data_IF_016952876022
#
_entry.id   IF_016952876022
#
_cell.length_a   1.000
_cell.length_b   1.000
_cell.length_c   1.000
_cell.angle_alpha   90.00
_cell.angle_beta   90.00
_cell.angle_gamma   90.00
#
_symmetry.space_group_name_H-M   'P 1'
#
loop_
_entity.id
_entity.type
_entity.pdbx_description
1 polymer ?
#
# COMPACT_ATOMS: atom_id res chain seq x y z
N UNK A 1 -8.07 15.89 14.69
CA UNK A 1 -7.33 15.47 13.83
C UNK A 1 -8.35 15.89 12.74
N UNK A 2 -8.72 16.22 11.64
CA UNK A 2 -9.09 16.38 10.48
C UNK A 2 -9.51 15.14 10.01
N UNK A 3 -10.03 14.38 9.69
CA UNK A 3 -10.19 13.10 8.99
C UNK A 3 -10.52 13.69 7.27
N UNK A 4 -9.83 13.61 6.92
CA UNK A 4 -9.98 14.01 5.13
C UNK A 4 -10.68 13.41 4.37
N UNK A 5 -11.86 12.73 4.54
CA UNK A 5 -12.81 12.02 3.95
C UNK A 5 -12.93 12.25 2.22
N UNK A 6 -12.48 10.89 1.82
CA UNK A 6 -12.80 11.12 0.13
C UNK A 6 -14.18 10.97 -0.56
N UNK A 7 -13.99 11.49 -1.62
CA UNK A 7 -15.22 11.73 -2.25
C UNK A 7 -15.53 9.63 -2.85
N UNK A 8 -17.03 9.24 -2.13
CA UNK A 8 -17.27 7.68 -2.62
C UNK A 8 -17.46 7.74 -4.06
N UNK A 9 -17.05 6.90 -4.69
CA UNK A 9 -16.65 6.16 -5.62
C UNK A 9 -18.32 6.47 -6.41
N UNK A 10 -19.56 5.84 -5.82
CA UNK A 10 -20.43 6.45 -6.83
C UNK A 10 -20.65 7.75 -6.69
N UNK A 11 -20.41 9.08 -5.98
CA UNK A 11 -19.89 10.36 -6.95
C UNK A 11 -18.77 10.49 -7.40
N UNK A 12 -17.88 9.99 -7.60
CA UNK A 12 -17.13 9.61 -8.38
C UNK A 12 -17.14 9.52 -9.94
N UNK A 13 -17.62 8.62 -10.42
CA UNK A 13 -18.53 7.86 -11.58
C UNK A 13 -19.70 9.02 -11.79
N UNK A 14 -20.46 9.14 -10.85
CA UNK A 14 -21.32 10.75 -11.52
C UNK A 14 -20.77 11.64 -11.86
N UNK A 15 -19.72 11.83 -11.32
CA UNK A 15 -18.66 13.09 -11.54
C UNK A 15 -18.24 13.09 -12.96
N UNK A 16 -17.81 11.56 -13.63
CA UNK A 16 -17.18 11.46 -15.23
C UNK A 16 -18.06 11.23 -15.61
N UNK A 17 -19.48 10.80 -15.98
CA UNK A 17 -20.58 10.32 -16.58
C UNK A 17 -21.10 12.20 -17.00
N UNK A 18 -21.00 13.52 -15.67
CA UNK A 18 -21.02 14.89 -16.09
C UNK A 18 -20.19 15.04 -16.70
N UNK A 19 -19.11 14.86 -16.84
CA UNK A 19 -17.82 15.84 -17.32
C UNK A 19 -17.68 15.46 -18.59
N UNK A 20 -18.17 13.76 -19.17
CA UNK A 20 -18.72 13.28 -20.36
C UNK A 20 -19.34 14.09 -21.32
N UNK A 21 -20.48 14.25 -20.63
CA UNK A 21 -21.77 14.97 -21.03
C UNK A 21 -21.35 16.43 -21.43
N UNK A 22 -20.16 16.94 -21.18
CA UNK A 22 -19.69 17.90 -21.64
C UNK A 22 -19.86 18.92 -20.77
N UNK A 23 -20.32 18.67 -19.19
CA UNK A 23 -20.53 19.42 -18.05
C UNK A 23 -18.90 20.12 -17.94
N UNK A 24 -19.03 21.68 -17.13
CA UNK A 24 -17.69 21.92 -16.69
C UNK A 24 -17.24 21.25 -15.23
N UNK A 25 -15.47 20.86 -15.12
CA UNK A 25 -15.29 20.98 -14.26
C UNK A 25 -15.73 21.63 -12.43
N UNK A 26 -15.95 22.81 -12.77
CA UNK A 26 -16.67 23.86 -12.59
C UNK A 26 -17.80 24.21 -11.41
N UNK A 27 -18.74 23.37 -12.64
CA UNK A 27 -20.35 23.04 -12.62
C UNK A 27 -19.92 21.83 -11.90
N UNK A 28 -19.79 20.61 -11.57
CA UNK A 28 -19.49 19.32 -11.07
C UNK A 28 -19.01 19.43 -10.11
N UNK A 29 -18.17 20.37 -9.75
CA UNK A 29 -17.59 21.10 -8.22
C UNK A 29 -18.36 21.70 -7.62
N UNK A 30 -19.15 22.58 -8.02
CA UNK A 30 -20.20 22.93 -7.58
C UNK A 30 -21.92 22.35 -6.57
N UNK A 31 -22.35 21.20 -8.17
CA UNK A 31 -22.95 20.16 -7.88
C UNK A 31 -22.35 18.75 -6.90
N UNK A 32 -21.62 18.83 -6.79
CA UNK A 32 -20.81 17.98 -5.45
C UNK A 32 -20.66 18.59 -4.09
N UNK A 33 -19.88 19.55 -3.60
CA UNK A 33 -20.07 20.65 -3.07
C UNK A 33 -18.71 20.16 -2.48
N UNK A 34 -17.46 19.99 -3.72
CA UNK A 34 -15.83 19.71 -3.73
C UNK A 34 -15.31 20.55 -4.13
N UNK A 35 -14.35 20.83 -4.01
CA UNK A 35 -13.53 21.85 -4.46
C UNK A 35 -13.10 21.34 -6.08
N UNK A 36 -12.69 22.20 -6.85
CA UNK A 36 -12.15 22.39 -8.40
C UNK A 36 -11.12 21.15 -8.62
N UNK A 37 -10.16 21.07 -7.53
CA UNK A 37 -8.96 20.35 -7.64
C UNK A 37 -9.36 18.84 -7.36
N UNK A 38 -10.43 18.10 -6.54
CA UNK A 38 -10.88 17.37 -6.62
C UNK A 38 -11.64 16.30 -7.66
N UNK A 39 -12.08 17.79 -8.26
CA UNK A 39 -12.94 16.89 -9.95
C UNK A 39 -11.61 16.78 -10.79
N UNK A 40 -10.73 17.54 -11.16
CA UNK A 40 -9.97 18.32 -11.94
C UNK A 40 -8.74 16.55 -11.88
N UNK A 41 -8.20 16.47 -10.12
CA UNK A 41 -7.68 14.95 -10.12
C UNK A 41 -8.18 13.87 -10.29
N UNK A 42 -9.60 13.78 -10.62
CA UNK A 42 -10.71 12.68 -10.90
C UNK A 42 -10.54 12.34 -11.89
N UNK A 43 -10.66 13.59 -12.76
CA UNK A 43 -10.85 13.73 -14.60
C UNK A 43 -9.18 12.93 -15.50
N UNK A 44 -8.13 13.38 -14.74
CA UNK A 44 -6.95 13.74 -14.63
C UNK A 44 -6.60 12.06 -14.54
N UNK A 45 -7.43 11.31 -13.41
CA UNK A 45 -6.93 9.64 -13.33
C UNK A 45 -7.80 9.07 -14.33
N UNK A 46 -9.44 9.76 -14.55
CA UNK A 46 -10.34 8.77 -15.15
C UNK A 46 -9.72 8.91 -16.52
N UNK A 47 -8.90 9.39 -17.45
CA UNK A 47 -8.42 9.97 -18.90
C UNK A 47 -7.42 9.26 -18.73
N UNK A 48 -6.13 8.65 -17.54
CA UNK A 48 -5.02 7.92 -17.62
C UNK A 48 -5.41 6.21 -17.30
N UNK A 49 -6.30 5.86 -16.59
CA UNK A 49 -6.34 4.38 -16.08
C UNK A 49 -8.16 4.00 -16.44
N UNK A 50 -8.23 4.83 -17.01
CA UNK A 50 -10.05 4.24 -17.04
C UNK A 50 -11.26 4.16 -16.21
N UNK A 51 -10.38 4.62 -14.89
CA UNK A 51 -10.74 4.16 -13.62
C UNK A 51 -11.23 5.04 -12.33
N UNK A 52 -11.97 5.09 -11.86
CA UNK A 52 -12.18 5.91 -10.14
C UNK A 52 -11.58 5.37 -9.36
N UNK A 53 -11.44 3.76 -9.12
CA UNK A 53 -10.77 3.21 -8.19
C UNK A 53 -9.79 3.74 -7.09
N UNK A 54 -9.68 3.39 -6.11
CA UNK A 54 -8.50 4.06 -5.78
C UNK A 54 -7.00 2.88 -6.09
N UNK A 55 -5.93 3.90 -6.62
CA UNK A 55 -4.87 3.31 -7.15
C UNK A 55 -4.08 2.57 -6.07
N UNK A 56 -4.02 1.73 -5.83
CA UNK A 56 -3.08 0.89 -4.92
C UNK A 56 -1.71 1.82 -4.52
N UNK A 57 -1.66 1.92 -3.10
CA UNK A 57 -0.23 3.05 -3.14
C UNK A 57 0.84 1.75 -2.58
N UNK A 58 1.75 1.38 -2.85
CA UNK A 58 2.86 0.51 -2.54
C UNK A 58 3.21 1.22 -0.73
N UNK A 59 3.20 0.00 0.17
CA UNK A 59 3.18 0.28 1.49
C UNK A 59 4.50 0.68 1.47
N UNK A 60 5.08 1.21 2.77
CA UNK A 60 6.67 1.06 3.48
C UNK A 60 7.18 0.41 2.60
N UNK A 61 8.10 0.61 1.93
CA UNK A 61 9.57 -0.16 1.83
C UNK A 61 9.61 -1.12 2.51
N UNK A 62 9.70 -2.35 2.42
CA UNK A 62 10.14 -3.63 3.55
C UNK A 62 11.30 -3.61 4.17
N UNK A 63 12.08 -4.14 4.93
CA UNK A 63 13.32 -3.81 5.62
C UNK A 63 14.21 -5.37 5.17
N UNK A 64 13.52 -6.21 4.32
CA UNK A 64 13.65 -7.79 4.26
C UNK A 64 13.34 -7.52 2.59
N UNK A 65 14.10 -8.37 1.77
CA UNK A 65 13.81 -8.42 0.18
C UNK A 65 12.83 -10.09 0.24
N UNK A 66 12.43 -10.48 -0.91
CA UNK A 66 11.28 -11.59 -0.96
C UNK A 66 12.25 -12.60 -0.98
N UNK A 67 14.19 -12.53 -1.47
CA UNK A 67 14.96 -14.11 -0.66
C UNK A 67 14.97 -13.78 0.33
N UNK A 68 15.25 -13.04 1.00
CA UNK A 68 15.68 -12.79 2.64
C UNK A 68 14.42 -12.94 3.50
N UNK A 69 13.26 -12.98 3.04
CA UNK A 69 11.55 -12.95 3.79
C UNK A 69 11.41 -14.58 3.33
N UNK A 70 12.42 -15.62 2.73
CA UNK A 70 11.80 -17.04 2.04
C UNK A 70 13.38 -17.65 3.03
N UNK A 71 14.59 -16.87 3.45
CA UNK A 71 15.29 -17.59 4.19
C UNK A 71 14.99 -17.70 5.24
N UNK A 72 14.75 -16.58 6.18
CA UNK A 72 14.56 -16.71 7.45
C UNK A 72 13.27 -17.65 7.97
N UNK A 73 12.65 -18.01 7.44
CA UNK A 73 11.35 -19.51 7.70
C UNK A 73 11.96 -20.73 7.56
N UNK A 74 13.06 -20.88 6.10
CA UNK A 74 13.85 -22.32 6.13
C UNK A 74 14.56 -22.21 7.11
N UNK A 75 15.61 -21.51 7.38
CA UNK A 75 16.74 -21.44 8.40
C UNK A 75 15.99 -22.08 9.69
N UNK A 76 15.17 -21.18 10.09
CA UNK A 76 14.22 -21.57 11.88
C UNK A 76 13.64 -23.30 11.12
N UNK A 77 13.08 -23.36 10.29
CA UNK A 77 12.74 -25.11 10.02
C UNK A 77 13.96 -26.18 9.86
N UNK A 78 15.08 -25.83 9.45
CA UNK A 78 16.27 -26.46 9.54
C UNK A 78 17.01 -26.56 10.65
N UNK A 79 16.95 -26.33 11.77
CA UNK A 79 17.52 -25.52 12.71
C UNK A 79 16.70 -25.28 14.19
N UNK A 80 17.10 -25.53 15.28
CA UNK A 80 16.05 -25.05 16.65
C UNK A 80 16.96 -24.03 16.76
N UNK A 81 16.66 -22.75 15.77
CA UNK A 81 17.54 -21.81 16.04
C UNK A 81 16.75 -20.13 16.48
N UNK A 82 16.90 -19.81 17.45
CA UNK A 82 16.81 -18.48 18.45
C UNK A 82 16.77 -17.38 17.64
N UNK A 83 15.67 -16.66 18.21
CA UNK A 83 15.72 -15.27 16.75
C UNK A 83 17.22 -14.18 16.95
N UNK A 84 17.98 -14.77 17.98
CA UNK A 84 18.72 -13.92 18.41
C UNK A 84 20.10 -14.21 16.68
N UNK A 85 20.00 -15.77 17.19
CA UNK A 85 20.61 -16.37 16.31
C UNK A 85 20.65 -15.93 14.79
N UNK A 86 18.96 -15.91 14.26
CA UNK A 86 18.11 -15.67 12.79
C UNK A 86 18.61 -14.38 12.63
N UNK A 87 18.98 -13.48 13.54
CA UNK A 87 19.05 -11.98 12.90
C UNK A 87 20.79 -11.74 13.04
N UNK A 88 21.94 -12.35 13.67
CA UNK A 88 22.97 -12.86 13.32
C UNK A 88 23.48 -13.52 12.12
N UNK A 89 22.58 -14.57 11.78
CA UNK A 89 22.69 -15.41 10.24
C UNK A 89 22.64 -14.60 9.27
N UNK A 90 21.54 -13.81 9.27
CA UNK A 90 20.82 -12.65 8.23
C UNK A 90 21.69 -11.95 8.01
N UNK A 91 22.36 -11.23 8.92
CA UNK A 91 23.51 -10.04 8.70
C UNK A 91 24.48 -10.57 8.23
N UNK A 92 25.14 -11.82 8.38
CA UNK A 92 26.19 -12.73 7.95
C UNK A 92 25.81 -12.97 6.40
N UNK A 93 24.46 -13.57 5.90
CA UNK A 93 24.63 -14.31 4.76
C UNK A 93 24.21 -12.16 3.68
N UNK A 94 23.26 -11.30 4.37
CA UNK A 94 23.43 -10.43 3.58
C UNK A 94 23.69 -8.79 3.57
N UNK A 95 24.91 -8.72 4.89
CA UNK A 95 25.07 -7.68 5.30
C UNK A 95 24.45 -6.33 5.86
N UNK A 96 23.05 -7.21 5.92
CA UNK A 96 22.04 -6.00 6.72
C UNK A 96 21.22 -6.05 7.67
N UNK A 97 21.64 -5.10 8.67
CA UNK A 97 20.75 -5.27 10.00
C UNK A 97 19.42 -5.31 9.91
N UNK A 98 18.70 -6.64 10.58
CA UNK A 98 17.36 -6.34 10.64
C UNK A 98 17.31 -6.58 12.07
N UNK A 99 16.10 -5.78 12.21
CA UNK A 99 15.62 -6.24 14.37
C UNK A 99 14.82 -7.61 14.58
N UNK A 100 15.22 -8.07 15.50
CA UNK A 100 14.30 -9.36 15.95
C UNK A 100 13.32 -9.37 16.15
N UNK A 101 12.26 -7.96 15.93
CA UNK A 101 11.03 -7.66 15.68
C UNK A 101 10.64 -8.06 14.06
N UNK A 102 11.56 -7.83 13.31
CA UNK A 102 11.60 -8.03 11.95
C UNK A 102 11.32 -9.57 11.49
N UNK A 103 11.91 -10.11 12.33
CA UNK A 103 12.41 -11.83 12.08
C UNK A 103 11.24 -12.57 12.50
N UNK A 104 10.47 -12.01 14.30
CA UNK A 104 9.20 -12.60 14.49
C UNK A 104 8.10 -12.39 13.58
N UNK A 105 7.84 -11.28 12.95
CA UNK A 105 7.19 -10.76 12.21
C UNK A 105 6.92 -11.70 10.68
N UNK A 106 8.26 -11.86 10.52
CA UNK A 106 8.61 -12.80 9.49
C UNK A 106 7.88 -14.35 9.49
N UNK A 107 8.94 -14.77 10.97
CA UNK A 107 8.26 -16.24 11.11
C UNK A 107 7.30 -16.44 11.28
N UNK A 108 6.20 -14.81 11.74
CA UNK A 108 4.52 -15.23 12.24
C UNK A 108 4.02 -15.28 11.08
N UNK A 109 4.26 -14.58 9.56
CA UNK A 109 3.74 -14.45 8.66
C UNK A 109 3.82 -16.03 8.14
N UNK A 110 4.73 -16.80 8.59
CA UNK A 110 5.23 -18.12 8.01
C UNK A 110 4.59 -18.99 8.85
N UNK A 111 4.14 -18.67 9.45
CA UNK A 111 3.37 -19.84 10.84
C UNK A 111 4.66 -20.44 11.76
N UNK A 112 5.22 -19.95 11.76
CA UNK A 112 6.70 -20.80 12.71
C UNK A 112 6.67 -20.34 14.11
N UNK A 113 5.96 -18.91 14.10
CA UNK A 113 6.09 -18.19 15.72
C UNK A 113 5.11 -17.56 15.88
N UNK A 114 4.33 -17.88 17.21
CA UNK A 114 3.12 -17.03 17.59
C UNK A 114 3.57 -16.18 18.61
#
# INVERSE_FOLDING_TARGET
MSQRRRLPNSLRWRAVGWMEMGLSQADVARRLNVSRSVVQRLWDQYQSEDSVSRRPVPGRPQATTPAEDRFLPLSARRRTTTVPQLVADHFQASGRRISATTVRNRLHNAGLYA
#
